data_IF_610652872441
#
_entry.id   IF_610652872441
#
_cell.length_a   1.000
_cell.length_b   1.000
_cell.length_c   1.000
_cell.angle_alpha   90.00
_cell.angle_beta   90.00
_cell.angle_gamma   90.00
#
_symmetry.space_group_name_H-M   'P 1'
#
loop_
_entity.id
_entity.type
_entity.pdbx_description
1 polymer ?
#
# COMPACT_ATOMS: atom_id res chain seq x y z
N UNK A 1 -56.10 -41.27 35.17
CA UNK A 1 -55.92 -41.05 33.76
C UNK A 1 -55.31 -40.03 32.52
N UNK A 2 -53.78 -39.53 32.46
CA UNK A 2 -53.83 -38.65 32.02
C UNK A 2 -53.81 -38.45 30.62
N UNK A 3 -53.78 -37.45 29.49
CA UNK A 3 -53.86 -37.70 27.95
C UNK A 3 -52.55 -37.33 27.82
N UNK A 4 -51.73 -38.21 25.98
CA UNK A 4 -50.88 -37.87 25.82
C UNK A 4 -50.33 -36.94 24.97
N UNK A 5 -48.85 -36.30 25.46
CA UNK A 5 -48.32 -34.72 25.12
C UNK A 5 -47.67 -36.13 23.97
N UNK A 6 -47.65 -34.99 22.64
CA UNK A 6 -47.48 -35.95 21.08
C UNK A 6 -45.88 -35.06 21.38
N UNK A 7 -45.28 -35.66 21.05
CA UNK A 7 -43.44 -35.40 21.13
C UNK A 7 -43.35 -34.69 19.16
N UNK A 8 -42.97 -33.97 18.50
CA UNK A 8 -42.73 -33.40 17.36
C UNK A 8 -41.33 -33.90 16.98
N UNK A 9 -41.00 -34.01 15.68
CA UNK A 9 -39.33 -34.74 15.58
C UNK A 9 -38.69 -33.51 15.01
N UNK A 10 -37.42 -33.52 15.86
CA UNK A 10 -36.15 -32.39 15.53
C UNK A 10 -35.84 -32.57 14.57
N UNK A 11 -35.95 -31.07 13.99
CA UNK A 11 -35.17 -31.10 12.06
C UNK A 11 -33.75 -31.58 12.64
N UNK A 12 -32.95 -31.93 11.27
CA UNK A 12 -31.84 -32.11 11.34
C UNK A 12 -30.74 -30.60 11.38
N UNK A 13 -29.71 -31.15 12.19
CA UNK A 13 -28.73 -29.63 12.58
C UNK A 13 -28.01 -29.95 11.10
N UNK A 14 -28.29 -28.57 10.49
CA UNK A 14 -27.63 -28.29 8.81
C UNK A 14 -25.95 -28.23 9.14
N UNK A 15 -25.47 -29.41 8.71
CA UNK A 15 -23.88 -29.34 8.61
C UNK A 15 -23.50 -27.83 8.00
N UNK A 16 -22.44 -26.76 8.68
CA UNK A 16 -22.28 -25.92 8.15
C UNK A 16 -20.88 -26.64 6.95
N UNK A 17 -20.84 -25.76 5.62
CA UNK A 17 -20.23 -26.02 4.77
C UNK A 17 -18.81 -25.40 5.34
N UNK A 18 -17.68 -26.32 5.22
CA UNK A 18 -16.19 -26.56 5.82
C UNK A 18 -15.88 -25.76 4.14
N UNK A 19 -15.54 -24.22 4.48
CA UNK A 19 -15.34 -23.77 3.53
C UNK A 19 -13.75 -24.42 2.80
N UNK A 20 -13.65 -25.36 1.75
CA UNK A 20 -13.39 -25.96 0.85
C UNK A 20 -12.03 -24.76 0.52
N UNK A 21 -10.77 -25.34 1.02
CA UNK A 21 -9.66 -24.29 0.88
C UNK A 21 -9.25 -24.82 -0.72
N UNK A 22 -9.60 -23.82 -1.67
CA UNK A 22 -9.07 -23.74 -3.04
C UNK A 22 -7.82 -24.51 -3.03
N UNK A 23 -7.79 -26.11 -3.47
CA UNK A 23 -6.83 -26.25 -3.66
C UNK A 23 -6.27 -25.87 -5.16
N UNK A 24 -5.17 -25.35 -5.17
CA UNK A 24 -4.55 -24.18 -6.71
C UNK A 24 -4.05 -25.71 -7.69
N UNK A 25 -4.98 -25.81 -8.61
CA UNK A 25 -3.77 -26.88 -9.38
C UNK A 25 -3.05 -26.65 -10.37
N UNK A 26 -1.82 -27.56 -10.09
CA UNK A 26 -0.28 -26.79 -10.53
C UNK A 26 -0.44 -26.35 -11.78
N UNK A 27 -0.64 -26.85 -12.47
CA UNK A 27 -1.10 -26.69 -13.76
C UNK A 27 -1.61 -25.34 -14.88
N UNK A 28 -2.31 -24.95 -13.72
CA UNK A 28 -2.90 -23.47 -13.91
C UNK A 28 -2.60 -22.19 -13.28
N UNK A 29 -1.24 -22.52 -12.52
CA UNK A 29 -1.10 -21.45 -11.54
C UNK A 29 0.10 -20.50 -12.71
N UNK A 30 0.27 -21.09 -14.08
CA UNK A 30 0.95 -19.99 -15.23
C UNK A 30 2.32 -19.34 -14.39
N UNK A 31 3.11 -20.20 -14.34
CA UNK A 31 4.43 -19.80 -13.49
C UNK A 31 5.17 -19.35 -14.36
N UNK A 32 5.27 -19.48 -15.25
CA UNK A 32 6.29 -18.60 -15.91
C UNK A 32 6.06 -17.54 -16.82
N UNK A 33 4.49 -17.82 -17.19
CA UNK A 33 3.93 -16.27 -17.49
C UNK A 33 4.06 -14.98 -16.31
N UNK A 34 3.25 -15.51 -15.05
CA UNK A 34 3.94 -14.85 -13.66
C UNK A 34 5.15 -14.16 -13.53
N UNK A 35 6.29 -15.47 -13.66
CA UNK A 35 7.64 -14.63 -13.71
C UNK A 35 8.16 -13.93 -14.72
N UNK A 36 7.59 -14.01 -15.52
CA UNK A 36 7.93 -13.13 -16.86
C UNK A 36 7.89 -11.86 -16.32
N UNK A 37 6.33 -11.61 -16.58
CA UNK A 37 5.58 -10.32 -16.44
C UNK A 37 6.78 -9.45 -15.04
N UNK A 38 6.54 -10.38 -13.63
CA UNK A 38 6.86 -10.03 -12.43
C UNK A 38 8.17 -8.98 -12.67
N UNK A 39 9.44 -10.01 -13.77
CA UNK A 39 10.82 -9.85 -13.87
C UNK A 39 11.00 -8.45 -14.66
N UNK A 40 10.01 -8.47 -16.17
CA UNK A 40 9.81 -6.94 -16.94
C UNK A 40 9.67 -5.72 -15.60
N UNK A 41 8.49 -5.58 -15.40
CA UNK A 41 7.89 -4.91 -14.16
C UNK A 41 9.05 -4.97 -13.37
N UNK A 42 9.84 -5.62 -12.21
CA UNK A 42 10.67 -5.65 -11.52
C UNK A 42 12.14 -4.68 -12.12
N UNK A 43 12.43 -4.18 -13.41
CA UNK A 43 13.45 -3.60 -14.39
C UNK A 43 12.72 -2.37 -14.22
N UNK A 44 11.50 -2.12 -14.32
CA UNK A 44 11.02 -0.84 -14.61
C UNK A 44 10.55 0.15 -13.59
N UNK A 45 10.49 -1.17 -12.21
CA UNK A 45 10.70 -0.28 -10.50
C UNK A 45 11.94 -0.15 -10.26
N UNK A 46 12.56 -1.01 -10.76
CA UNK A 46 14.41 -0.65 -10.63
C UNK A 46 14.48 0.69 -11.38
N UNK A 47 14.48 0.98 -12.32
CA UNK A 47 14.71 2.44 -13.12
C UNK A 47 13.95 3.52 -12.43
N UNK A 48 12.92 3.57 -12.15
CA UNK A 48 12.21 4.46 -11.74
C UNK A 48 13.04 4.79 -10.16
N UNK A 49 13.44 3.62 -9.22
CA UNK A 49 13.69 4.00 -7.91
C UNK A 49 15.13 4.53 -8.18
N UNK A 50 15.53 4.17 -9.44
CA UNK A 50 17.10 5.07 -9.57
C UNK A 50 17.14 6.22 -9.82
N UNK A 51 16.33 6.63 -10.82
CA UNK A 51 16.04 7.56 -11.21
C UNK A 51 15.37 8.76 -10.04
N UNK A 52 14.91 8.85 -9.04
CA UNK A 52 14.38 9.18 -7.51
C UNK A 52 15.74 9.35 -6.65
N UNK A 53 16.50 8.14 -6.51
CA UNK A 53 17.47 8.26 -5.76
C UNK A 53 18.70 9.18 -6.30
N UNK A 54 18.76 9.46 -7.70
CA UNK A 54 19.74 10.26 -8.04
C UNK A 54 19.40 11.51 -7.97
N UNK A 55 17.82 12.00 -8.46
CA UNK A 55 17.15 13.08 -8.79
C UNK A 55 17.14 13.63 -7.12
N UNK A 56 16.84 12.87 -6.02
CA UNK A 56 16.87 13.00 -4.33
C UNK A 56 18.05 13.29 -3.82
N UNK A 57 19.15 12.99 -4.84
CA UNK A 57 20.75 13.12 -3.85
C UNK A 57 21.59 14.24 -4.81
N UNK A 58 20.94 14.80 -5.99
CA UNK A 58 21.73 15.75 -6.48
C UNK A 58 21.05 17.10 -5.55
N UNK A 59 21.62 18.35 -5.20
CA UNK A 59 20.97 19.46 -4.40
C UNK A 59 19.95 20.42 -5.47
N UNK A 60 20.68 20.42 -6.92
CA UNK A 60 19.91 21.17 -7.90
C UNK A 60 18.46 20.26 -8.55
N UNK A 61 18.46 18.94 -8.26
CA UNK A 61 17.40 18.83 -8.83
C UNK A 61 16.32 17.75 -8.04
N UNK A 62 17.12 17.75 -6.47
CA UNK A 62 15.95 17.89 -5.60
C UNK A 62 14.69 18.57 -5.31
N UNK A 63 13.94 18.32 -4.99
CA UNK A 63 12.43 19.00 -4.70
C UNK A 63 12.55 19.95 -3.84
N UNK A 64 11.98 21.41 -4.44
CA UNK A 64 12.42 22.37 -3.61
C UNK A 64 11.96 22.48 -2.05
N UNK A 65 10.88 21.80 -1.99
CA UNK A 65 10.33 21.35 -0.63
C UNK A 65 11.32 20.69 0.27
N UNK A 66 12.43 19.99 0.15
CA UNK A 66 12.95 18.76 0.85
C UNK A 66 14.46 20.07 1.02
N UNK A 67 14.61 21.25 0.29
CA UNK A 67 16.10 21.77 0.46
C UNK A 67 15.61 23.56 1.14
N UNK A 68 14.48 23.91 1.04
CA UNK A 68 13.59 25.09 1.41
C UNK A 68 13.63 25.17 2.93
N UNK A 69 14.79 26.15 3.23
CA UNK A 69 14.92 26.45 5.26
C UNK A 69 13.93 27.28 5.87
N UNK A 70 12.46 27.47 5.29
CA UNK A 70 10.98 27.54 5.46
C UNK A 70 10.21 26.32 6.05
N UNK A 71 10.81 25.45 5.37
CA UNK A 71 9.67 24.10 5.41
C UNK A 71 10.37 23.06 5.87
N UNK A 72 11.77 23.28 6.18
CA UNK A 72 12.94 22.59 7.10
C UNK A 72 12.10 21.85 8.42
N UNK A 73 11.52 23.03 8.74
CA UNK A 73 10.65 22.27 10.42
C UNK A 73 9.66 21.40 10.32
N UNK A 74 8.79 21.85 9.33
CA UNK A 74 7.98 20.79 9.09
C UNK A 74 8.25 19.77 8.23
N UNK A 75 8.95 19.41 8.27
CA UNK A 75 9.36 18.30 7.05
C UNK A 75 10.20 17.50 8.17
N UNK A 76 10.89 17.95 9.24
CA UNK A 76 11.15 17.07 10.43
C UNK A 76 10.33 16.55 11.38
N UNK A 77 9.26 17.39 11.81
CA UNK A 77 8.09 17.09 12.28
C UNK A 77 7.13 15.92 11.45
N UNK A 78 7.37 15.68 10.26
CA UNK A 78 6.19 14.80 9.74
C UNK A 78 7.32 13.63 9.41
N UNK A 79 8.79 13.58 9.23
CA UNK A 79 9.59 12.35 9.41
C UNK A 79 9.93 11.91 10.55
N UNK A 80 9.71 12.77 12.16
CA UNK A 80 9.59 12.37 13.13
C UNK A 80 8.16 11.30 13.78
N UNK A 81 7.19 11.91 13.08
CA UNK A 81 5.71 11.09 13.86
C UNK A 81 5.49 10.14 12.44
N UNK A 82 6.48 10.29 11.52
CA UNK A 82 5.88 8.91 10.37
C UNK A 82 5.94 7.59 11.06
N UNK A 83 5.29 6.53 10.83
CA UNK A 83 3.88 6.65 9.67
C UNK A 83 2.95 7.23 10.12
N UNK A 84 2.78 7.62 11.67
CA UNK A 84 1.75 8.47 12.25
C UNK A 84 1.70 9.60 11.61
N UNK A 85 0.07 9.88 10.57
CA UNK A 85 -0.22 11.18 10.40
C UNK A 85 -0.85 12.27 11.65
N UNK A 86 -0.13 13.13 12.29
CA UNK A 86 -0.69 14.91 12.84
C UNK A 86 -0.56 15.65 11.89
N UNK A 87 -1.95 16.53 11.80
CA UNK A 87 -2.26 17.56 11.15
C UNK A 87 -2.30 18.91 11.74
N UNK A 88 -2.16 18.90 13.57
CA UNK A 88 -2.30 19.24 14.46
C UNK A 88 -1.05 20.37 14.45
N UNK A 89 -0.28 20.76 14.05
CA UNK A 89 0.83 21.82 14.55
C UNK A 89 1.30 22.66 13.49
N UNK A 90 1.37 24.04 14.15
CA UNK A 90 1.77 25.15 14.03
C UNK A 90 2.96 25.29 12.60
N UNK A 91 3.91 24.56 12.80
CA UNK A 91 4.91 24.35 11.61
C UNK A 91 4.33 23.62 10.43
N UNK A 92 3.13 23.32 10.44
CA UNK A 92 2.76 22.85 8.90
C UNK A 92 1.42 24.05 8.39
N UNK A 93 1.80 25.32 8.52
CA UNK A 93 0.80 26.53 8.55
C UNK A 93 1.81 27.16 6.56
N UNK A 94 2.58 26.97 6.60
CA UNK A 94 3.47 26.97 5.62
C UNK A 94 2.98 25.65 4.30
N UNK A 95 2.81 24.46 4.51
CA UNK A 95 2.63 23.54 4.27
C UNK A 95 1.39 23.62 3.42
N UNK A 96 0.40 23.94 4.20
CA UNK A 96 -0.97 24.22 4.05
C UNK A 96 -1.26 25.13 2.74
N UNK A 97 -0.52 26.32 2.15
CA UNK A 97 -0.09 27.33 1.47
C UNK A 97 0.12 26.70 0.07
N UNK A 98 1.19 25.47 -0.06
CA UNK A 98 1.56 25.09 -1.19
C UNK A 98 1.00 23.91 -0.70
N UNK A 99 0.21 23.37 -0.68
CA UNK A 99 -0.25 22.20 -0.12
C UNK A 99 -0.93 21.75 -1.92
N UNK A 100 -1.46 22.40 -2.99
CA UNK A 100 -1.61 21.78 -4.11
C UNK A 100 -0.63 21.51 -4.89
N UNK A 101 0.21 22.32 -5.06
CA UNK A 101 1.60 21.91 -6.13
C UNK A 101 2.73 20.99 -5.35
N UNK A 102 2.80 20.77 -3.87
CA UNK A 102 3.62 19.70 -3.27
C UNK A 102 2.88 18.46 -3.93
N UNK A 103 1.38 18.45 -3.60
CA UNK A 103 0.18 17.55 -4.91
C UNK A 103 0.90 16.82 -5.91
N UNK A 104 0.62 17.90 -6.56
CA UNK A 104 1.12 18.29 -8.02
C UNK A 104 2.54 17.13 -8.05
N UNK A 105 3.64 17.72 -7.47
CA UNK A 105 5.00 17.49 -7.83
C UNK A 105 5.64 16.41 -7.49
N UNK A 106 5.19 15.86 -5.83
CA UNK A 106 5.54 14.92 -5.41
C UNK A 106 4.39 13.65 -6.00
N UNK A 107 3.46 13.48 -6.53
CA UNK A 107 2.66 12.47 -6.97
C UNK A 107 3.61 11.41 -7.66
N UNK A 108 4.17 11.61 -8.61
CA UNK A 108 5.50 10.61 -9.36
C UNK A 108 5.91 9.59 -8.30
N UNK A 109 6.52 10.52 -7.45
CA UNK A 109 7.63 9.68 -6.45
C UNK A 109 7.10 8.86 -5.50
N UNK A 110 5.37 9.68 -4.90
CA UNK A 110 4.68 9.00 -4.21
C UNK A 110 4.07 7.63 -4.73
N UNK A 111 3.32 7.71 -6.17
CA UNK A 111 3.07 7.05 -6.60
C UNK A 111 3.60 5.90 -7.39
N UNK A 112 5.45 6.03 -7.24
CA UNK A 112 6.14 4.78 -7.73
C UNK A 112 6.79 3.96 -6.55
N UNK A 113 6.50 4.46 -5.02
CA UNK A 113 6.83 4.25 -3.98
C UNK A 113 5.50 3.06 -3.99
N UNK A 114 4.44 3.17 -4.14
CA UNK A 114 2.87 2.50 -3.39
C UNK A 114 3.20 1.35 -4.48
N UNK A 115 3.76 1.67 -6.20
CA UNK A 115 3.49 0.77 -6.90
C UNK A 115 4.88 -0.39 -6.81
N UNK A 116 5.71 -0.02 -6.13
CA UNK A 116 6.68 -0.76 -5.52
C UNK A 116 6.38 -1.67 -4.25
N UNK A 117 5.23 -0.79 -3.14
CA UNK A 117 4.84 -1.77 -2.31
C UNK A 117 3.81 -3.15 -2.76
N UNK A 118 3.00 -2.96 -3.65
CA UNK A 118 2.23 -3.64 -4.63
C UNK A 118 2.95 -4.77 -5.44
N UNK A 119 4.37 -4.18 -6.01
CA UNK A 119 4.97 -5.33 -6.63
C UNK A 119 5.46 -6.47 -5.31
N UNK A 120 5.74 -5.34 -4.12
CA UNK A 120 6.67 -6.95 -2.95
C UNK A 120 5.16 -7.79 -3.12
N UNK A 121 4.04 -6.98 -2.49
CA UNK A 121 3.31 -7.83 -2.26
C UNK A 121 2.57 -9.42 -2.97
N UNK A 122 2.77 -8.77 -4.66
CA UNK A 122 2.28 -9.91 -5.57
C UNK A 122 3.63 -10.39 -5.63
N UNK A 123 5.03 -10.35 -5.40
CA UNK A 123 5.76 -11.12 -5.65
C UNK A 123 5.84 -12.14 -4.44
N UNK A 124 5.36 -11.35 -2.94
CA UNK A 124 5.34 -12.93 -1.92
C UNK A 124 4.22 -13.61 -1.83
N UNK A 125 3.01 -13.62 -2.37
CA UNK A 125 1.89 -14.45 -2.26
C UNK A 125 2.28 -15.27 -3.76
#
# INVERSE_FOLDING_TARGET
>A
FPAKAAAAPRPPLLSSPRMSRSVLQPSQQKLAEKLTILNDRGVGMLTRLYNIKKACGDPKAKPSYLVDKNLESAVKFIVRKFPAVETRNNNLAQLQKEKSEILKNLALYYFTFVDVMEFKDRSMK
#
